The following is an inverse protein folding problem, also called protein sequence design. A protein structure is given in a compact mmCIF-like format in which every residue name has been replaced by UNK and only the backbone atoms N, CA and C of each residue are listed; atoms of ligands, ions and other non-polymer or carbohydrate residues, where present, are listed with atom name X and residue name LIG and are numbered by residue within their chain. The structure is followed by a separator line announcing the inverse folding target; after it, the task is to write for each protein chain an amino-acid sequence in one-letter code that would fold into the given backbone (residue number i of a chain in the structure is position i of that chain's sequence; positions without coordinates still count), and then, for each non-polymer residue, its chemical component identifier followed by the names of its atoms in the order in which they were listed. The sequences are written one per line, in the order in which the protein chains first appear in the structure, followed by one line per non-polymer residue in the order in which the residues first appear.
data_IF_143122999029
#
_entry.id   IF_143122999029
#
_cell.length_a   1.000
_cell.length_b   1.000
_cell.length_c   1.000
_cell.angle_alpha   90.00
_cell.angle_beta   90.00
_cell.angle_gamma   90.00
#
_symmetry.space_group_name_H-M   'P 1'
#
loop_
_entity.id
_entity.type
_entity.pdbx_description
1 polymer ?
#
# COMPACT_ATOMS: atom_id res chain seq x y z
N UNK A 1 12.64 -17.14 -5.73
CA UNK A 1 12.06 -18.17 -5.42
C UNK A 1 10.75 -18.46 -5.07
N UNK A 2 9.61 -19.43 -5.12
CA UNK A 2 8.05 -18.85 -4.87
C UNK A 2 7.49 -20.35 -5.62
N UNK A 3 6.77 -20.90 -5.00
CA UNK A 3 5.45 -22.13 -4.49
C UNK A 3 4.51 -21.56 -4.83
N UNK A 4 3.50 -22.44 -5.45
CA UNK A 4 1.95 -22.15 -5.72
C UNK A 4 1.58 -23.54 -5.62
N UNK A 5 0.73 -24.42 -4.47
CA UNK A 5 -0.04 -25.50 -4.82
C UNK A 5 -1.92 -25.19 -4.65
N UNK A 6 -2.49 -25.91 -5.54
CA UNK A 6 -4.00 -25.55 -5.70
C UNK A 6 -4.32 -27.07 -4.36
N UNK A 7 -5.45 -26.65 -3.58
CA UNK A 7 -6.07 -26.96 -2.66
C UNK A 7 -7.55 -27.52 -3.29
N UNK A 8 -7.75 -27.18 -4.46
CA UNK A 8 -8.88 -27.48 -5.38
C UNK A 8 -9.31 -26.31 -6.47
N UNK A 9 -10.81 -26.30 -6.72
CA UNK A 9 -10.48 -25.72 -7.84
C UNK A 9 -10.91 -24.13 -7.48
N UNK A 10 -10.99 -24.06 -6.12
CA UNK A 10 -11.35 -22.68 -5.93
C UNK A 10 -10.08 -22.06 -5.17
N UNK A 11 -9.16 -22.71 -4.80
CA UNK A 11 -8.21 -22.00 -3.80
C UNK A 11 -7.20 -22.66 -3.95
N UNK A 12 -6.21 -22.07 -4.24
CA UNK A 12 -4.39 -22.09 -4.12
C UNK A 12 -3.20 -21.24 -2.71
N UNK A 13 -3.06 -22.02 -2.14
CA UNK A 13 -1.84 -21.87 -1.00
C UNK A 13 -0.73 -21.47 -1.86
N UNK A 14 0.60 -19.98 -1.56
CA UNK A 14 1.48 -19.80 -1.84
C UNK A 14 2.41 -19.78 -1.06
N UNK A 15 3.84 -19.43 -1.12
CA UNK A 15 4.81 -19.20 -0.76
C UNK A 15 5.84 -18.26 -1.57
N UNK A 16 6.48 -16.98 -1.43
CA UNK A 16 7.81 -16.64 -2.13
C UNK A 16 8.91 -15.93 -1.55
N UNK A 17 9.27 -15.90 -2.05
CA UNK A 17 10.73 -15.33 -1.29
C UNK A 17 11.38 -14.14 -2.82
N UNK A 18 11.68 -13.27 -2.48
CA UNK A 18 12.23 -12.74 -3.63
C UNK A 18 13.09 -11.29 -3.35
N UNK A 19 14.14 -10.51 -3.87
CA UNK A 19 14.97 -10.07 -3.14
C UNK A 19 14.92 -8.81 -4.85
N UNK A 20 15.53 -7.81 -4.45
CA UNK A 20 16.10 -6.37 -4.69
C UNK A 20 17.32 -5.66 -4.16
N UNK A 21 17.65 -5.07 -4.98
CA UNK A 21 18.61 -4.25 -4.90
C UNK A 21 18.89 -3.07 -5.35
N UNK A 22 19.45 -1.71 -4.96
CA UNK A 22 19.67 -0.50 -5.46
C UNK A 22 20.87 -0.19 -4.77
N UNK A 23 21.61 -0.35 -6.13
CA UNK A 23 23.35 0.92 -6.12
C UNK A 23 23.03 1.83 -5.25
N UNK A 24 23.54 2.78 -4.36
CA UNK A 24 23.90 4.19 -3.86
C UNK A 24 25.42 4.39 -3.74
N UNK A 25 25.48 5.78 -4.25
CA UNK A 25 26.52 6.55 -3.96
C UNK A 25 27.05 7.35 -3.10
N UNK A 26 26.71 6.48 -1.61
CA UNK A 26 26.93 6.98 -0.47
C UNK A 26 28.21 6.31 -0.10
N UNK A 27 28.91 7.39 0.49
CA UNK A 27 30.19 6.55 1.19
C UNK A 27 30.36 6.92 2.77
N UNK A 28 31.52 5.71 3.35
CA UNK A 28 31.64 6.13 4.82
C UNK A 28 32.53 7.20 5.10
N UNK A 29 32.92 7.55 6.23
CA UNK A 29 34.18 7.98 6.66
C UNK A 29 35.42 7.88 6.32
N UNK A 30 35.57 7.00 5.58
CA UNK A 30 36.88 6.36 4.93
C UNK A 30 36.93 6.19 3.61
N UNK A 31 35.88 7.06 3.11
CA UNK A 31 35.84 6.93 1.47
C UNK A 31 35.30 6.46 0.93
N UNK A 32 35.01 5.08 1.23
CA UNK A 32 34.48 3.81 0.35
C UNK A 32 33.22 3.89 0.42
N UNK A 33 32.53 3.14 -1.11
CA UNK A 33 31.33 3.33 -0.89
C UNK A 33 30.39 2.24 -0.23
N UNK A 34 29.13 2.81 0.66
CA UNK A 34 28.53 1.96 0.97
C UNK A 34 27.90 0.61 0.28
N UNK A 35 27.69 -0.30 0.86
CA UNK A 35 27.15 -1.52 -0.07
C UNK A 35 25.75 -0.91 -0.66
N UNK A 36 24.96 -1.63 -1.59
CA UNK A 36 23.66 -2.07 -2.19
C UNK A 36 22.30 -1.59 -1.40
N UNK A 37 21.64 -0.60 -1.32
CA UNK A 37 20.74 -1.12 -0.27
C UNK A 37 19.68 -2.44 -0.78
N UNK A 38 19.55 -3.28 -0.02
CA UNK A 38 19.07 -4.82 -0.17
C UNK A 38 17.94 -4.49 0.18
N UNK A 39 17.16 -5.49 -0.42
CA UNK A 39 15.44 -5.38 0.19
C UNK A 39 15.40 -7.09 0.18
N UNK A 40 14.42 -7.88 0.60
CA UNK A 40 14.46 -9.40 0.71
C UNK A 40 12.86 -9.10 1.10
N UNK A 41 11.98 -9.90 0.55
CA UNK A 41 10.66 -9.90 0.96
C UNK A 41 10.19 -11.60 1.07
N UNK A 42 9.47 -11.99 2.08
CA UNK A 42 9.43 -13.26 2.40
C UNK A 42 7.63 -12.92 2.18
N UNK A 43 6.66 -13.87 2.03
CA UNK A 43 5.06 -13.76 0.98
C UNK A 43 4.64 -14.93 1.49
N UNK A 44 3.66 -15.22 1.92
CA UNK A 44 2.58 -16.79 1.91
C UNK A 44 1.28 -16.15 1.76
N UNK A 45 0.42 -17.14 1.54
CA UNK A 45 -1.02 -16.56 1.54
C UNK A 45 -2.08 -17.67 0.44
N UNK A 46 -2.95 -17.00 0.62
CA UNK A 46 -3.80 -17.81 0.26
C UNK A 46 -4.98 -17.26 -1.53
N UNK A 47 -4.95 -17.69 -1.87
CA UNK A 47 -5.86 -17.08 -3.54
C UNK A 47 -7.10 -17.76 -3.63
N UNK A 48 -8.54 -17.05 -4.00
CA UNK A 48 -9.55 -17.80 -4.23
C UNK A 48 -9.75 -17.13 -5.50
N UNK A 49 -10.49 -17.83 -6.17
CA UNK A 49 -11.12 -18.19 -7.56
C UNK A 49 -12.34 -18.24 -7.64
N UNK A 50 -13.36 -17.58 -7.95
CA UNK A 50 -14.65 -17.80 -8.46
C UNK A 50 -15.32 -17.07 -8.97
N UNK A 51 -16.25 -17.61 -9.79
CA UNK A 51 -17.16 -17.57 -11.19
C UNK A 51 -16.40 -17.34 -11.98
N UNK A 52 -15.49 -18.54 -12.27
CA UNK A 52 -14.82 -19.07 -13.74
C UNK A 52 -13.42 -17.81 -13.82
N UNK A 53 -13.29 -17.41 -12.54
CA UNK A 53 -12.40 -16.46 -13.04
C UNK A 53 -12.82 -14.50 -12.96
N UNK A 54 -14.10 -14.63 -13.00
CA UNK A 54 -14.65 -13.24 -12.55
C UNK A 54 -14.65 -12.53 -11.61
N UNK A 55 -14.08 -13.63 -10.41
CA UNK A 55 -14.48 -12.91 -8.54
C UNK A 55 -13.14 -13.70 -8.52
N UNK A 56 -12.14 -12.81 -8.04
CA UNK A 56 -10.59 -13.42 -7.01
C UNK A 56 -10.60 -12.40 -5.43
N UNK A 57 -10.04 -13.33 -4.84
CA UNK A 57 -9.67 -12.92 -3.56
C UNK A 57 -8.64 -13.20 -2.83
N UNK A 58 -7.47 -12.59 -1.88
CA UNK A 58 -6.56 -12.96 -1.52
C UNK A 58 -6.20 -12.29 0.03
N UNK A 59 -5.39 -13.05 0.63
CA UNK A 59 -5.32 -12.80 2.01
C UNK A 59 -3.36 -13.20 1.86
N UNK A 60 -2.72 -12.21 2.67
CA UNK A 60 -1.44 -12.38 2.37
C UNK A 60 -0.64 -11.96 4.00
N UNK A 61 -0.05 -12.88 4.26
CA UNK A 61 1.15 -12.40 5.31
C UNK A 61 2.23 -12.36 4.51
N UNK A 62 3.56 -11.20 4.95
CA UNK A 62 4.33 -10.66 4.43
C UNK A 62 5.62 -10.06 5.33
N UNK A 63 6.77 -10.48 5.24
CA UNK A 63 7.87 -10.16 5.93
C UNK A 63 8.45 -9.45 5.10
N UNK A 64 8.96 -7.72 5.11
CA UNK A 64 10.31 -7.29 4.15
C UNK A 64 11.11 -6.57 5.17
N UNK A 65 12.63 -7.60 4.59
CA UNK A 65 13.36 -6.87 5.39
C UNK A 65 14.72 -5.74 4.67
N UNK A 66 14.66 -4.70 5.19
CA UNK A 66 15.45 -3.59 4.10
C UNK A 66 16.98 -3.79 4.87
N UNK A 67 18.18 -3.61 3.99
CA UNK A 67 19.10 -3.44 4.65
C UNK A 67 20.04 -2.26 3.89
N UNK A 68 21.48 -1.91 4.79
CA UNK A 68 22.01 -0.93 3.82
C UNK A 68 21.52 -0.01 3.84
N UNK A 69 20.50 0.70 4.14
CA UNK A 69 20.01 2.24 4.22
C UNK A 69 21.21 3.24 4.66
N UNK A 70 21.28 4.20 3.91
CA UNK A 70 22.21 4.91 4.01
C UNK A 70 21.39 6.02 5.14
N UNK A 71 22.73 6.32 6.23
CA UNK A 71 22.27 7.37 7.39
C UNK A 71 23.51 7.76 7.77
N UNK A 72 23.21 9.62 7.79
CA UNK A 72 24.29 10.02 7.67
C UNK A 72 25.09 10.29 9.43
N UNK A 73 26.29 10.14 9.07
CA UNK A 73 27.07 10.02 10.31
C UNK A 73 27.23 11.27 11.60
N UNK A 74 26.85 12.50 10.36
CA UNK A 74 27.23 13.70 11.03
C UNK A 74 28.63 14.02 10.87
N UNK A 75 29.42 13.12 10.18
CA UNK A 75 31.36 13.23 10.34
C UNK A 75 30.79 13.73 8.39
N UNK A 76 32.43 13.28 8.19
CA UNK A 76 32.45 14.28 6.63
C UNK A 76 33.33 12.81 6.09
N UNK A 77 33.33 12.91 4.85
CA UNK A 77 34.52 11.96 3.75
C UNK A 77 35.66 12.59 4.13
N UNK A 78 36.61 12.06 3.26
CA UNK A 78 38.40 12.24 3.20
C UNK A 78 37.79 13.56 1.97
N UNK A 79 36.91 13.48 1.13
CA UNK A 79 36.71 14.76 0.32
C UNK A 79 35.90 15.95 0.64
N UNK A 80 35.39 15.89 1.89
CA UNK A 80 34.71 16.86 2.62
C UNK A 80 33.06 16.75 2.43
N UNK A 81 32.79 15.70 1.54
CA UNK A 81 31.45 15.66 1.27
C UNK A 81 30.76 14.59 2.67
N UNK A 82 29.56 14.33 3.05
CA UNK A 82 28.48 14.46 4.29
C UNK A 82 28.77 12.61 4.20
N UNK A 83 28.96 12.32 5.25
CA UNK A 83 29.57 10.60 5.62
C UNK A 83 28.43 9.60 5.88
N UNK A 84 28.27 8.59 5.54
CA UNK A 84 26.91 8.45 5.73
C UNK A 84 27.85 6.40 6.41
N UNK A 85 27.12 5.69 6.84
CA UNK A 85 26.86 4.43 7.47
C UNK A 85 25.38 3.70 7.09
N UNK A 86 25.88 2.49 6.45
CA UNK A 86 24.64 1.06 6.74
C UNK A 86 24.32 0.87 7.09
N UNK A 87 22.80 1.48 7.23
CA UNK A 87 22.32 1.07 9.25
C UNK A 87 21.39 -0.22 8.44
N UNK A 88 21.31 -1.28 9.31
CA UNK A 88 20.77 -2.47 8.95
C UNK A 88 19.35 -2.32 9.77
N UNK A 89 18.70 -3.27 8.96
CA UNK A 89 17.29 -4.08 9.60
C UNK A 89 16.07 -2.84 10.43
N UNK A 90 16.03 -2.53 8.91
CA UNK A 90 14.03 -2.03 8.58
C UNK A 90 12.97 -3.17 8.40
N UNK A 91 12.82 -3.89 9.29
CA UNK A 91 12.11 -4.76 9.02
C UNK A 91 10.38 -4.22 9.56
N UNK A 92 9.49 -4.35 8.33
CA UNK A 92 8.43 -4.45 7.85
C UNK A 92 7.43 -5.59 8.10
N UNK A 93 6.55 -5.83 8.92
CA UNK A 93 5.67 -7.05 9.13
C UNK A 93 4.37 -7.02 9.06
N UNK A 94 3.22 -7.18 7.72
CA UNK A 94 1.86 -6.90 7.46
C UNK A 94 1.36 -7.98 6.98
N UNK A 95 -0.06 -8.20 6.71
CA UNK A 95 -0.71 -8.75 6.36
C UNK A 95 -1.63 -7.73 5.26
N UNK A 96 -2.57 -8.51 4.01
CA UNK A 96 -3.26 -7.93 3.02
C UNK A 96 -4.25 -8.67 2.73
N UNK A 97 -5.45 -8.21 2.94
CA UNK A 97 -6.80 -8.53 2.09
C UNK A 97 -7.25 -7.95 1.10
N UNK A 98 -7.58 -8.52 0.16
CA UNK A 98 -7.85 -7.78 -1.71
C UNK A 98 -8.91 -8.78 -1.73
N UNK A 99 -9.84 -8.25 -2.61
CA UNK A 99 -10.63 -8.87 -3.40
C UNK A 99 -11.17 -7.88 -4.69
N UNK A 100 -11.45 -8.77 -5.93
CA UNK A 100 -12.16 -8.13 -7.22
C UNK A 100 -12.84 -8.62 -8.05
N UNK A 101 -13.20 -7.61 -8.37
CA UNK A 101 -14.00 -8.82 -9.93
C UNK A 101 -15.66 -8.59 -9.85
N UNK A 102 -16.27 -9.28 -10.12
CA UNK A 102 -17.78 -9.61 -10.46
C UNK A 102 -18.59 -10.40 -9.48
N UNK A 103 -19.60 -9.64 -9.03
CA UNK A 103 -20.00 -9.91 -7.44
C UNK A 103 -21.15 -10.61 -8.20
N UNK A 104 -21.88 -10.18 -9.28
CA UNK A 104 -23.57 -10.38 -9.96
C UNK A 104 -23.05 -9.94 -10.89
N UNK A 105 -23.94 -10.12 -12.03
CA UNK A 105 -24.23 -9.87 -13.32
C UNK A 105 -24.49 -8.07 -13.21
N UNK A 106 -23.65 -7.46 -13.51
CA UNK A 106 -24.09 -5.72 -14.07
C UNK A 106 -23.28 -5.16 -12.43
N UNK A 107 -22.37 -6.30 -11.34
CA UNK A 107 -21.74 -5.61 -10.15
C UNK A 107 -20.84 -6.07 -10.09
N UNK A 108 -19.85 -4.84 -10.29
CA UNK A 108 -18.46 -4.76 -9.87
C UNK A 108 -17.82 -4.45 -8.57
N UNK A 109 -16.76 -4.99 -8.02
CA UNK A 109 -16.25 -4.76 -6.61
C UNK A 109 -14.75 -4.86 -7.05
N UNK A 110 -13.76 -3.48 -6.24
CA UNK A 110 -12.02 -4.05 -5.88
C UNK A 110 -12.50 -3.26 -4.69
N UNK A 111 -11.83 -3.73 -3.74
CA UNK A 111 -11.35 -3.72 -2.35
C UNK A 111 -10.16 -4.10 -1.77
N UNK A 112 -9.59 -3.63 -0.77
CA UNK A 112 -8.23 -4.41 0.03
C UNK A 112 -8.49 -3.46 1.38
N UNK A 113 -7.41 -4.38 2.56
CA UNK A 113 -7.19 -4.06 3.33
C UNK A 113 -6.04 -4.45 3.91
N UNK A 114 -4.98 -3.34 4.29
CA UNK A 114 -2.93 -3.21 4.47
C UNK A 114 -3.16 -2.97 6.06
N UNK A 115 -2.33 -4.31 6.87
CA UNK A 115 -2.09 -3.83 8.09
C UNK A 115 -0.63 -4.20 7.58
N UNK A 116 0.62 -2.88 7.93
CA UNK A 116 1.77 -2.99 7.99
C UNK A 116 2.68 -2.38 9.32
N UNK A 117 3.55 -3.14 9.82
CA UNK A 117 4.40 -2.17 11.12
C UNK A 117 5.37 -1.82 10.82
N UNK A 118 6.28 -0.88 10.50
CA UNK A 118 7.78 -1.33 9.87
C UNK A 118 8.84 -0.63 11.34
N UNK A 119 9.52 -1.71 11.46
CA UNK A 119 10.92 -1.16 12.80
C UNK A 119 12.12 -1.17 12.20
N UNK A 120 13.05 -0.45 13.04
CA UNK A 120 14.06 -0.44 13.05
C UNK A 120 14.70 -0.32 14.69
N UNK A 121 15.45 -1.18 15.00
CA UNK A 121 15.78 -1.39 16.42
C UNK A 121 14.99 -0.97 17.33
N UNK A 122 13.96 -2.05 17.52
CA UNK A 122 12.92 -1.94 17.91
C UNK A 122 11.94 -0.06 18.18
N UNK A 123 12.42 0.55 17.28
CA UNK A 123 11.57 2.10 16.64
C UNK A 123 10.68 1.84 15.94
N UNK A 124 9.39 1.93 16.19
CA UNK A 124 8.60 2.32 14.87
C UNK A 124 9.28 3.16 13.63
N UNK A 125 9.25 3.28 12.20
CA UNK A 125 9.73 4.00 11.65
C UNK A 125 8.68 3.94 10.54
N UNK A 126 8.65 5.10 9.40
CA UNK A 126 7.85 4.93 8.20
C UNK A 126 6.38 5.52 8.77
N UNK A 127 6.12 6.17 10.44
CA UNK A 127 4.99 6.78 10.97
C UNK A 127 4.38 7.71 10.13
N UNK A 128 4.78 8.25 9.00
CA UNK A 128 3.66 9.06 8.32
C UNK A 128 2.41 7.96 7.35
N UNK A 129 3.30 6.71 7.12
CA UNK A 129 2.28 5.90 6.42
C UNK A 129 1.26 5.85 7.68
N UNK A 130 0.16 5.17 7.44
CA UNK A 130 -0.57 4.56 8.30
C UNK A 130 -0.35 2.90 8.38
N UNK A 131 -1.04 2.56 9.40
CA UNK A 131 -0.05 1.14 9.93
C UNK A 131 -1.69 0.39 9.25
N UNK A 132 -2.70 0.93 9.05
CA UNK A 132 -4.34 0.23 8.50
C UNK A 132 -4.79 0.92 7.70
N UNK A 133 -4.57 0.98 6.69
CA UNK A 133 -5.74 1.24 5.51
C UNK A 133 -7.07 0.27 4.89
N UNK A 134 -7.66 0.85 4.87
CA UNK A 134 -9.17 0.06 3.74
C UNK A 134 -9.13 0.77 2.42
N UNK A 135 -10.05 0.19 1.61
CA UNK A 135 -10.09 0.83 0.38
C UNK A 135 -11.11 -0.06 -0.35
N UNK A 136 -12.58 0.27 -0.60
CA UNK A 136 -13.63 -0.28 -1.09
C UNK A 136 -13.90 0.67 -2.59
N UNK A 137 -14.27 0.29 -3.50
CA UNK A 137 -15.01 0.83 -4.75
C UNK A 137 -15.73 -0.41 -5.44
N UNK A 138 -17.36 0.29 -5.36
CA UNK A 138 -18.41 -0.66 -6.15
C UNK A 138 -18.66 -0.06 -6.96
N UNK A 139 -19.72 -0.77 -8.08
CA UNK A 139 -20.28 -0.10 -9.06
C UNK A 139 -21.26 -1.34 -9.58
N UNK A 140 -22.39 -1.10 -9.67
CA UNK A 140 -23.75 -1.51 -10.24
C UNK A 140 -24.65 -0.95 -11.23
N UNK A 141 -24.56 -2.09 -12.47
CA UNK A 141 -25.49 -1.79 -13.52
C UNK A 141 -26.90 -1.62 -13.28
N UNK A 142 -27.94 -1.23 -13.09
CA UNK A 142 -28.82 -1.37 -12.81
C UNK A 142 -29.37 -2.41 -14.33
N UNK A 143 -31.14 -3.16 -13.60
CA UNK A 143 -31.43 -4.24 -14.52
C UNK A 143 -32.89 -3.72 -15.09
N UNK A 144 -33.28 -3.90 -16.10
CA UNK A 144 -34.50 -3.69 -16.64
C UNK A 144 -34.98 -2.07 -17.56
N UNK A 145 -35.84 -1.50 -17.65
CA UNK A 145 -36.01 0.00 -17.74
C UNK A 145 -34.53 0.09 -17.56
N UNK A 146 -33.86 0.31 -16.48
CA UNK A 146 -32.66 1.35 -16.34
C UNK A 146 -31.11 0.71 -16.41
N UNK A 147 -31.39 -0.55 -17.74
CA UNK A 147 -30.13 -0.73 -18.02
C UNK A 147 -29.05 -0.06 -18.26
N UNK A 148 -29.65 1.56 -18.89
CA UNK A 148 -28.70 2.50 -19.05
C UNK A 148 -27.77 3.08 -17.88
N UNK A 149 -28.50 3.02 -16.88
CA UNK A 149 -27.63 4.06 -15.27
C UNK A 149 -26.79 3.05 -14.48
N UNK A 150 -25.83 3.17 -14.59
CA UNK A 150 -24.69 2.53 -13.29
C UNK A 150 -24.76 3.41 -12.44
N UNK A 151 -24.32 3.18 -11.25
CA UNK A 151 -24.53 3.96 -9.69
C UNK A 151 -23.28 2.85 -9.29
N UNK A 152 -22.63 3.67 -8.97
CA UNK A 152 -21.19 3.37 -8.17
C UNK A 152 -20.74 4.33 -6.55
N UNK A 153 -20.25 3.71 -5.65
CA UNK A 153 -19.38 4.68 -4.96
C UNK A 153 -18.35 3.67 -4.47
N UNK A 154 -17.43 4.65 -3.38
CA UNK A 154 -16.06 4.38 -3.24
C UNK A 154 -16.32 4.65 -1.67
N UNK A 155 -14.98 4.10 -1.07
CA UNK A 155 -14.81 4.14 1.19
C UNK A 155 -13.29 4.09 0.40
N UNK A 156 -12.75 5.16 1.28
CA UNK A 156 -10.80 5.03 1.18
C UNK A 156 -11.05 5.22 2.91
N UNK A 157 -10.30 4.48 3.75
CA UNK A 157 -9.62 4.75 5.26
C UNK A 157 -8.32 4.54 5.52
N UNK A 158 -7.77 5.15 6.61
CA UNK A 158 -7.00 5.05 7.02
C UNK A 158 -6.49 5.44 8.33
N UNK A 159 -6.14 4.87 9.49
CA UNK A 159 -5.90 4.85 11.37
C UNK A 159 -5.00 6.36 10.87
N UNK A 160 -4.24 7.04 12.47
CA UNK A 160 -4.25 8.09 12.36
C UNK A 160 -1.74 7.61 12.12
N UNK A 161 -2.01 9.05 11.26
CA UNK A 161 -0.07 9.07 11.09
C UNK A 161 0.02 9.76 12.09
N UNK A 162 1.51 10.00 12.30
CA UNK A 162 2.55 10.77 13.09
C UNK A 162 3.86 10.85 12.50
N UNK A 163 4.23 12.05 13.09
CA UNK A 163 5.96 12.72 12.57
C UNK A 163 6.41 13.98 13.62
N UNK A 164 7.43 13.53 13.69
CA UNK A 164 8.12 14.03 14.70
C UNK A 164 8.59 15.63 13.47
N UNK A 165 8.71 17.15 13.95
CA UNK A 165 8.56 17.89 13.41
C UNK A 165 9.31 18.99 14.13
N UNK A 166 10.26 19.77 13.76
CA UNK A 166 10.80 20.94 14.51
C UNK A 166 9.71 22.12 14.19
N UNK A 167 9.49 22.66 15.77
CA UNK A 167 9.06 23.97 15.48
C UNK A 167 9.82 24.98 15.29
N UNK A 168 9.67 25.75 13.86
CA UNK A 168 10.87 26.66 13.06
C UNK A 168 10.50 28.32 14.59
N UNK A 169 9.38 28.11 15.67
CA UNK A 169 9.45 29.16 16.57
C UNK A 169 10.21 29.48 17.40
N UNK A 170 10.51 28.01 18.25
CA UNK A 170 10.90 27.71 19.56
C UNK A 170 11.73 26.48 19.05
N UNK A 171 12.36 26.17 18.18
CA UNK A 171 13.56 25.18 17.95
C UNK A 171 13.03 23.48 18.90
N UNK A 172 11.62 23.83 19.44
CA UNK A 172 11.47 22.48 20.09
C UNK A 172 11.05 21.17 19.30
N UNK A 173 11.21 20.15 18.80
CA UNK A 173 10.42 18.32 18.90
C UNK A 173 9.17 18.88 19.18
N UNK A 174 8.13 18.59 18.00
CA UNK A 174 6.67 18.06 18.42
C UNK A 174 6.46 17.43 17.49
N UNK A 175 5.23 16.62 18.21
CA UNK A 175 4.76 15.56 17.10
C UNK A 175 3.83 15.71 16.54
N UNK A 176 3.56 15.79 15.58
CA UNK A 176 2.77 15.97 14.35
C UNK A 176 1.55 14.53 13.95
N UNK A 177 0.16 14.85 14.38
CA UNK A 177 -0.90 13.90 14.32
C UNK A 177 -1.68 13.91 13.25
N UNK A 178 -1.66 13.51 12.32
CA UNK A 178 -3.35 13.23 11.55
C UNK A 178 -4.20 12.26 11.84
N UNK A 179 -5.07 12.80 12.53
CA UNK A 179 -6.24 11.95 12.80
C UNK A 179 -6.74 10.94 11.90
N UNK A 180 -7.41 9.53 11.77
CA UNK A 180 -7.95 8.66 11.33
C UNK A 180 -8.82 9.36 10.30
N UNK A 181 -9.40 8.92 9.68
CA UNK A 181 -10.66 9.66 8.63
C UNK A 181 -10.81 9.17 7.24
N UNK A 182 -11.78 9.13 6.59
CA UNK A 182 -12.46 8.33 5.69
C UNK A 182 -13.05 9.31 4.17
N UNK A 183 -12.72 9.37 3.18
CA UNK A 183 -13.14 9.60 2.01
C UNK A 183 -14.03 8.73 1.17
N UNK A 184 -15.11 9.20 0.73
CA UNK A 184 -16.35 9.02 0.65
C UNK A 184 -16.35 9.11 -0.95
N UNK A 185 -16.93 8.47 -2.36
CA UNK A 185 -16.99 9.23 -3.27
C UNK A 185 -18.19 7.91 -3.80
N UNK A 186 -18.76 9.43 -4.84
CA UNK A 186 -19.88 8.72 -5.95
C UNK A 186 -19.86 8.86 -7.09
N UNK A 187 -20.18 8.03 -7.98
CA UNK A 187 -20.18 8.04 -9.02
C UNK A 187 -21.80 7.20 -9.81
N UNK A 188 -22.20 8.27 -10.56
CA UNK A 188 -23.39 8.02 -11.34
C UNK A 188 -23.21 7.93 -12.98
N UNK A 189 -23.26 6.99 -14.15
CA UNK A 189 -23.26 7.25 -15.39
C UNK A 189 -24.43 6.74 -16.25
N UNK A 190 -24.70 7.28 -16.78
CA UNK A 190 -26.21 6.91 -17.70
C UNK A 190 -25.42 7.01 -19.29
N UNK A 191 -26.42 5.97 -19.77
CA UNK A 191 -25.49 5.78 -21.42
C UNK A 191 -27.37 5.90 -22.28
N UNK A 192 -27.06 7.10 -22.79
CA UNK A 192 -28.17 7.63 -23.71
C UNK A 192 -28.64 7.11 -24.83
N UNK A 193 -27.80 6.45 -25.33
CA UNK A 193 -27.34 5.42 -26.75
C UNK A 193 -26.07 5.19 -26.77
N UNK A 194 -25.90 4.19 -28.04
CA UNK A 194 -24.75 3.23 -27.67
C UNK A 194 -23.75 3.98 -28.28
N UNK A 195 -23.50 5.61 -28.56
CA UNK A 195 -22.76 6.33 -29.14
C UNK A 195 -22.37 7.45 -27.79
N UNK A 196 -23.81 7.81 -26.57
CA UNK A 196 -23.51 8.72 -26.16
C UNK A 196 -24.10 8.35 -24.32
N UNK A 197 -22.96 8.59 -23.61
CA UNK A 197 -23.06 8.41 -22.06
C UNK A 197 -22.38 9.40 -21.29
N UNK A 198 -23.33 10.26 -20.55
CA UNK A 198 -22.53 11.11 -19.26
C UNK A 198 -22.43 10.45 -18.19
N UNK A 199 -21.32 10.91 -17.16
CA UNK A 199 -20.77 10.20 -15.81
C UNK A 199 -20.67 11.53 -14.92
N UNK A 200 -21.10 11.47 -13.84
CA UNK A 200 -20.81 12.02 -12.37
C UNK A 200 -20.04 11.70 -11.73
N UNK A 201 -18.83 12.30 -11.01
CA UNK A 201 -18.31 11.60 -10.19
C UNK A 201 -18.58 12.72 -9.11
N UNK A 202 -18.65 12.48 -7.72
CA UNK A 202 -18.14 13.42 -6.57
C UNK A 202 -17.32 12.55 -5.44
N UNK A 203 -16.25 13.59 -5.61
CA UNK A 203 -14.92 12.99 -4.36
C UNK A 203 -15.64 13.74 -3.04
N UNK A 204 -14.68 12.86 -2.30
CA UNK A 204 -14.99 13.56 -0.98
C UNK A 204 -16.25 13.97 -0.31
N UNK A 205 -17.28 13.57 -0.65
CA UNK A 205 -18.82 13.34 -0.42
C UNK A 205 -18.68 14.41 1.14
N UNK A 206 -17.61 14.18 1.93
CA UNK A 206 -18.09 14.65 3.48
C UNK A 206 -17.06 16.01 3.48
N UNK A 207 -16.77 16.57 3.06
CA UNK A 207 -15.63 17.30 2.93
C UNK A 207 -14.92 17.35 3.59
N UNK A 208 -14.12 16.15 3.87
CA UNK A 208 -13.01 15.90 4.92
C UNK A 208 -11.81 16.45 4.45
#
# INVERSE_FOLDING_TARGET
AGVVYDLGEHYSVYASYSTIFKPQGQRDEQGKALDPLEGRSYEMGLKAEFLDGRFNASAALFQLDQDNFAQPTGGKTPDGQDAYRALMGVRTKGYELEMSGQLAEGWQVQGGFSHKIARQAGAKVTTLEPENQFSLHSSYRLRGDWKGLTLGGGARWQDSTFGEISNPATGAQVVHRTQPYWLLDAMARYEFNDRLSATLNVNNLLDK
#
